data_IF_959542995965
#
_entry.id   IF_959542995965
#
_cell.length_a   1.000
_cell.length_b   1.000
_cell.length_c   1.000
_cell.angle_alpha   90.00
_cell.angle_beta   90.00
_cell.angle_gamma   90.00
#
_symmetry.space_group_name_H-M   'P 1'
#
loop_
_entity.id
_entity.type
_entity.pdbx_description
1 polymer ?
#
# COMPACT_ATOMS: atom_id res chain seq x y z
N UNK A 1 -37.08 11.56 -7.95
CA UNK A 1 -36.43 12.52 -7.22
C UNK A 1 -35.17 11.93 -6.92
N UNK A 2 -33.85 11.50 -7.96
CA UNK A 2 -32.49 11.06 -7.32
C UNK A 2 -32.01 11.94 -6.70
N UNK A 3 -31.64 11.51 -5.31
CA UNK A 3 -30.73 12.04 -4.66
C UNK A 3 -29.32 12.18 -5.06
N UNK A 4 -28.62 12.81 -5.19
CA UNK A 4 -27.22 12.52 -5.18
C UNK A 4 -26.32 12.92 -4.19
N UNK A 5 -25.69 11.88 -3.82
CA UNK A 5 -24.78 11.71 -2.78
C UNK A 5 -23.88 12.23 -3.52
N UNK A 6 -23.16 13.54 -2.79
CA UNK A 6 -21.75 13.99 -2.99
C UNK A 6 -20.88 13.61 -1.71
N UNK A 7 -19.83 12.73 -2.97
CA UNK A 7 -18.90 12.55 -2.11
C UNK A 7 -17.97 13.44 -2.21
N UNK A 8 -17.14 14.18 -0.74
CA UNK A 8 -16.00 15.03 -1.04
C UNK A 8 -15.01 14.51 -1.91
N UNK A 9 -14.82 14.37 -2.98
CA UNK A 9 -13.74 14.97 -4.01
C UNK A 9 -12.37 15.24 -3.21
N UNK A 10 -11.33 14.43 -2.26
CA UNK A 10 -10.42 14.63 -2.20
C UNK A 10 -9.33 15.37 -3.28
N UNK A 11 -9.44 16.40 -3.39
CA UNK A 11 -8.49 16.87 -4.62
C UNK A 11 -7.42 16.70 -3.75
N UNK A 12 -6.40 15.65 -4.54
CA UNK A 12 -4.57 15.47 -4.21
C UNK A 12 -4.56 16.49 -5.24
N UNK A 13 -3.92 17.67 -4.77
CA UNK A 13 -3.34 18.80 -6.05
C UNK A 13 -2.24 18.20 -6.13
N UNK A 14 -1.89 18.32 -7.54
CA UNK A 14 -1.10 17.85 -8.26
C UNK A 14 0.51 18.17 -7.69
N UNK A 15 0.63 17.43 -6.57
CA UNK A 15 2.28 16.98 -6.68
C UNK A 15 2.41 15.86 -7.98
N UNK A 16 3.64 16.81 -8.15
CA UNK A 16 4.32 15.68 -9.73
C UNK A 16 4.05 14.44 -9.12
N UNK A 17 4.02 13.78 -10.32
CA UNK A 17 4.64 12.43 -9.75
C UNK A 17 6.28 11.91 -9.38
N UNK A 18 6.81 12.63 -8.07
CA UNK A 18 7.72 12.57 -7.81
C UNK A 18 7.66 10.72 -8.20
N UNK A 19 8.35 9.76 -9.08
CA UNK A 19 8.38 8.68 -9.47
C UNK A 19 8.80 8.07 -7.86
N UNK A 20 8.35 7.50 -7.23
CA UNK A 20 8.90 6.83 -5.77
C UNK A 20 9.43 5.27 -6.61
N UNK A 21 11.25 5.95 -6.39
CA UNK A 21 11.92 4.39 -7.04
C UNK A 21 11.52 3.28 -6.15
N UNK A 22 11.20 2.24 -6.96
CA UNK A 22 10.24 1.02 -6.13
C UNK A 22 11.60 -0.04 -5.64
N UNK A 23 11.29 -0.58 -4.62
CA UNK A 23 11.51 -1.20 -3.91
C UNK A 23 11.41 -2.53 -3.79
N UNK A 24 12.65 -3.38 -4.77
CA UNK A 24 12.69 -4.54 -4.89
C UNK A 24 12.36 -5.37 -3.41
N UNK A 25 11.08 -5.72 -2.60
CA UNK A 25 11.07 -6.67 -1.78
C UNK A 25 10.71 -8.07 -2.30
N UNK A 26 11.49 -9.79 -2.08
CA UNK A 26 10.19 -10.31 -2.54
C UNK A 26 9.12 -10.77 -1.39
N UNK A 27 8.34 -11.64 -1.55
CA UNK A 27 7.23 -11.82 -0.57
C UNK A 27 7.83 -12.99 0.24
N UNK A 28 7.86 -13.18 1.60
CA UNK A 28 8.16 -14.40 2.07
C UNK A 28 7.44 -15.40 1.87
N UNK A 29 8.56 -16.69 1.46
CA UNK A 29 7.80 -17.62 1.36
C UNK A 29 8.09 -18.64 2.54
N UNK A 30 8.25 -18.28 3.73
CA UNK A 30 9.02 -19.53 4.41
C UNK A 30 8.53 -19.12 5.99
N UNK A 31 8.58 -19.81 7.14
CA UNK A 31 8.27 -19.60 8.22
C UNK A 31 9.23 -19.06 8.86
N UNK A 32 8.74 -18.02 9.59
CA UNK A 32 7.73 -17.52 10.60
C UNK A 32 6.96 -16.66 9.70
N UNK A 33 7.01 -16.46 8.78
CA UNK A 33 5.59 -15.52 8.23
C UNK A 33 4.58 -16.15 7.88
N UNK A 34 3.51 -15.58 7.21
CA UNK A 34 2.09 -15.67 7.46
C UNK A 34 1.57 -15.04 6.46
N UNK A 35 1.00 -15.42 5.68
CA UNK A 35 0.47 -14.94 4.30
C UNK A 35 -1.37 -14.62 5.21
N UNK A 36 -1.84 -13.61 4.81
CA UNK A 36 -2.91 -13.07 5.39
C UNK A 36 -4.08 -13.27 4.33
N UNK A 37 -5.14 -13.35 4.90
CA UNK A 37 -6.35 -13.87 4.02
C UNK A 37 -6.75 -12.55 2.38
N UNK A 38 -5.97 -11.87 2.69
CA UNK A 38 -6.30 -10.77 1.55
C UNK A 38 -5.30 -10.98 0.27
N UNK A 39 -4.68 -12.41 0.88
CA UNK A 39 -3.16 -12.34 -0.39
C UNK A 39 -2.38 -11.19 -0.25
N UNK A 40 -2.15 -10.09 -0.13
CA UNK A 40 -1.69 -8.78 0.18
C UNK A 40 -0.78 -8.58 0.99
N UNK A 41 -0.65 -9.11 2.10
CA UNK A 41 -0.38 -8.80 3.40
C UNK A 41 0.27 -9.85 3.85
N UNK A 42 1.79 -10.54 4.30
CA UNK A 42 2.64 -11.38 4.98
C UNK A 42 2.85 -10.66 6.63
N UNK A 43 2.39 -11.60 7.72
CA UNK A 43 2.93 -11.16 8.78
C UNK A 43 3.45 -12.10 10.00
N UNK A 44 4.69 -11.56 10.30
CA UNK A 44 5.29 -12.22 11.25
C UNK A 44 5.17 -11.30 12.95
N UNK A 45 6.63 -10.60 12.96
CA UNK A 45 6.76 -9.36 14.41
C UNK A 45 6.21 -8.03 13.72
N UNK A 46 6.53 -8.08 13.08
CA UNK A 46 5.76 -6.87 11.22
C UNK A 46 4.83 -7.42 10.41
N UNK A 47 3.82 -6.30 9.58
CA UNK A 47 3.48 -6.93 8.36
C UNK A 47 3.83 -6.07 7.52
N UNK A 48 4.57 -6.80 6.39
CA UNK A 48 5.08 -6.87 4.79
C UNK A 48 3.55 -6.57 3.60
N UNK A 49 3.43 -5.36 2.82
CA UNK A 49 2.35 -5.42 1.91
C UNK A 49 2.77 -5.29 0.75
N UNK A 50 2.30 -5.70 0.00
CA UNK A 50 2.24 -5.89 -1.39
C UNK A 50 0.36 -5.50 -2.32
N UNK A 51 0.67 -4.34 -3.25
CA UNK A 51 -0.24 -4.37 -3.97
C UNK A 51 -0.62 -5.59 -4.80
N UNK A 52 -1.94 -4.95 -6.12
CA UNK A 52 -2.64 -6.21 -6.51
C UNK A 52 -1.64 -6.92 -8.25
N UNK A 53 -0.38 -5.93 -7.79
CA UNK A 53 0.62 -5.94 -9.00
C UNK A 53 2.14 -6.93 -8.41
N UNK A 54 1.52 -7.25 -7.53
CA UNK A 54 3.19 -7.57 -6.50
C UNK A 54 4.34 -6.66 -6.45
N UNK A 55 4.08 -5.33 -6.18
CA UNK A 55 5.00 -4.50 -5.61
C UNK A 55 4.96 -4.28 -4.26
N UNK A 56 5.81 -4.13 -3.66
CA UNK A 56 6.04 -3.50 -2.61
C UNK A 56 5.38 -2.06 -1.79
N UNK A 57 4.77 -2.06 -0.98
CA UNK A 57 4.11 -0.90 -1.16
C UNK A 57 4.72 -0.64 0.69
N UNK A 58 4.49 -1.31 1.65
CA UNK A 58 4.98 -1.00 3.05
C UNK A 58 5.34 -1.73 4.01
N UNK A 59 6.02 -1.42 5.12
CA UNK A 59 5.56 -2.22 6.26
C UNK A 59 5.04 -2.01 7.66
N UNK A 60 4.63 -2.14 8.77
CA UNK A 60 3.87 -1.93 9.60
C UNK A 60 5.47 -2.04 10.55
N UNK A 61 6.39 -2.00 10.67
CA UNK A 61 7.64 -1.45 11.07
C UNK A 61 8.29 -0.54 11.34
N UNK A 62 7.79 0.08 10.44
CA UNK A 62 7.98 1.71 10.19
C UNK A 62 7.94 2.24 10.79
N UNK A 63 8.48 3.59 11.11
CA UNK A 63 8.17 4.98 12.09
C UNK A 63 6.31 5.70 11.40
N UNK A 64 6.47 5.22 9.96
CA UNK A 64 5.11 5.97 9.44
C UNK A 64 4.25 4.59 9.18
N UNK A 65 4.06 3.76 9.64
CA UNK A 65 3.03 2.82 10.06
C UNK A 65 1.56 2.96 9.74
N UNK A 66 1.11 4.08 10.28
CA UNK A 66 -0.47 5.04 10.05
C UNK A 66 -0.57 5.08 8.37
N UNK A 67 0.91 5.60 7.24
CA UNK A 67 0.52 5.89 6.34
C UNK A 67 -0.12 4.21 6.05
N UNK A 68 0.57 3.36 6.18
CA UNK A 68 1.26 2.12 5.45
C UNK A 68 -0.57 1.71 5.55
N UNK A 69 -1.46 1.57 6.73
CA UNK A 69 -2.56 1.41 6.72
C UNK A 69 -3.56 1.87 6.05
N UNK A 70 -3.52 2.96 5.80
CA UNK A 70 -4.38 3.74 4.89
C UNK A 70 -3.93 3.30 3.61
N UNK A 71 -3.00 3.30 2.99
CA UNK A 71 -2.59 3.37 1.64
C UNK A 71 -3.28 1.77 1.08
N UNK A 72 -2.73 0.63 2.15
CA UNK A 72 -3.13 -0.97 2.19
C UNK A 72 -4.82 -0.65 1.98
N UNK A 73 -5.24 0.04 2.61
CA UNK A 73 -7.30 0.48 2.44
C UNK A 73 -7.26 0.39 1.03
N UNK A 74 -6.80 1.56 0.57
CA UNK A 74 -6.82 2.39 -0.81
C UNK A 74 -6.52 1.19 -1.72
N UNK A 75 -5.34 0.26 -1.88
CA UNK A 75 -4.54 -0.81 -2.04
C UNK A 75 -5.66 -2.01 -2.34
N UNK A 76 -6.96 -2.07 -1.26
CA UNK A 76 -7.77 -3.14 -1.18
C UNK A 76 -9.07 -3.15 -2.29
N UNK A 77 -9.08 -1.31 -1.76
CA UNK A 77 -10.57 -0.88 -2.65
C UNK A 77 -10.49 -0.68 -4.02
N UNK A 78 -9.44 -0.01 -4.23
CA UNK A 78 -9.00 0.16 -5.81
C UNK A 78 -8.77 -1.04 -6.71
N UNK A 79 -8.93 -0.61 -8.04
CA UNK A 79 -8.35 -1.86 -9.16
C UNK A 79 -6.85 -1.90 -9.00
N UNK A 80 -6.49 -3.44 -9.43
CA UNK A 80 -5.04 -3.70 -9.83
C UNK A 80 -4.15 -1.96 -10.30
N UNK A 81 -3.05 -1.49 -9.63
CA UNK A 81 -2.53 -0.70 -9.86
C UNK A 81 -1.04 -0.67 -9.11
N UNK A 82 0.04 -0.43 -9.69
CA UNK A 82 0.82 -0.22 -9.18
C UNK A 82 1.09 0.55 -7.98
N UNK A 83 0.76 0.65 -6.91
CA UNK A 83 0.67 1.39 -6.13
C UNK A 83 1.79 1.37 -5.24
N UNK A 84 2.96 0.50 -5.07
CA UNK A 84 4.49 0.49 -4.90
C UNK A 84 5.15 1.56 -5.50
N UNK A 85 5.23 1.06 -6.79
CA UNK A 85 5.84 2.38 -7.99
C UNK A 85 5.63 3.71 -7.34
N UNK A 86 4.26 4.35 -6.66
CA UNK A 86 4.09 6.00 -6.33
C UNK A 86 4.21 6.03 -4.97
N UNK A 87 4.51 5.15 -3.74
CA UNK A 87 5.00 4.98 -2.68
C UNK A 87 6.37 5.76 -2.24
N UNK A 88 6.60 6.58 -2.11
CA UNK A 88 7.87 7.15 -1.02
C UNK A 88 9.00 6.41 -0.36
N UNK A 89 9.41 5.38 -0.91
CA UNK A 89 10.85 4.54 -0.22
C UNK A 89 11.63 5.18 0.76
N UNK A 90 11.61 6.11 0.24
CA UNK A 90 12.86 6.94 0.95
C UNK A 90 12.39 7.89 2.41
N UNK A 91 11.04 7.88 2.12
CA UNK A 91 10.60 7.99 3.96
C UNK A 91 9.83 7.12 4.86
N UNK A 92 9.85 6.05 4.03
CA UNK A 92 10.16 4.88 5.14
C UNK A 92 11.35 4.56 5.39
N UNK A 93 12.55 4.47 6.42
CA UNK A 93 13.38 3.99 6.70
C UNK A 93 13.49 2.58 6.93
#
# INVERSE_FOLDING_TARGET
MIGALAVPAVVFGAVGTAGADHVDVPKPTSPPWTEQRDGLTWCYRECLNWDKTDHYVCTTGSPAWVLCDGIMIAVRVLPPLNVGDLVPHNIIP
#
